data_IF_759023862083
#
_entry.id   IF_759023862083
#
_cell.length_a   1.000
_cell.length_b   1.000
_cell.length_c   1.000
_cell.angle_alpha   90.00
_cell.angle_beta   90.00
_cell.angle_gamma   90.00
#
_symmetry.space_group_name_H-M   'P 1'
#
loop_
_entity.id
_entity.type
_entity.pdbx_description
1 polymer ?
#
# COMPACT_ATOMS: atom_id res chain seq x y z
N UNK A 1 17.94 17.98 7.29
CA UNK A 1 16.99 17.71 5.84
C UNK A 1 15.54 18.70 6.23
N UNK A 2 15.38 19.92 5.43
CA UNK A 2 14.24 20.25 5.53
C UNK A 2 12.90 19.57 4.83
N UNK A 3 11.90 19.90 4.84
CA UNK A 3 10.88 19.20 4.48
C UNK A 3 10.73 19.77 2.83
N UNK A 4 11.39 20.84 2.45
CA UNK A 4 11.01 21.07 0.77
C UNK A 4 12.14 20.28 0.37
N UNK A 5 13.63 19.73 1.18
CA UNK A 5 14.69 18.77 -0.04
C UNK A 5 14.02 17.79 0.30
N UNK A 6 13.30 16.85 1.23
CA UNK A 6 12.79 16.04 1.23
C UNK A 6 11.84 15.59 0.09
N UNK A 7 10.97 16.55 -0.11
CA UNK A 7 9.97 16.58 -0.83
C UNK A 7 10.75 16.53 -2.12
N UNK A 8 11.92 17.47 -2.76
CA UNK A 8 12.12 17.39 -4.04
C UNK A 8 12.73 16.22 -4.43
N UNK A 9 13.68 15.81 -3.22
CA UNK A 9 14.63 14.49 -2.88
C UNK A 9 13.38 12.66 -3.60
N UNK A 10 12.40 13.16 -2.91
CA UNK A 10 11.43 11.97 -3.34
C UNK A 10 10.90 12.39 -4.75
N UNK A 11 10.55 13.48 -5.43
CA UNK A 11 10.16 13.55 -6.97
C UNK A 11 11.46 13.07 -7.70
N UNK A 12 12.67 13.67 -7.35
CA UNK A 12 13.78 13.23 -8.77
C UNK A 12 13.49 11.38 -8.47
N UNK A 13 13.68 10.81 -7.11
CA UNK A 13 13.43 9.33 -6.95
C UNK A 13 12.82 8.81 -7.77
N UNK A 14 11.20 9.48 -7.57
CA UNK A 14 10.08 8.57 -8.38
C UNK A 14 10.33 9.04 -9.70
N UNK A 15 10.58 9.83 -10.40
CA UNK A 15 10.93 10.33 -11.63
C UNK A 15 12.02 9.65 -12.18
N UNK A 16 12.85 8.99 -11.63
CA UNK A 16 14.00 7.61 -12.23
C UNK A 16 13.26 6.67 -12.63
N UNK A 17 12.15 6.14 -11.69
CA UNK A 17 12.03 4.86 -11.14
C UNK A 17 10.68 4.61 -12.04
N UNK A 18 10.23 5.57 -13.39
CA UNK A 18 8.95 5.74 -14.21
C UNK A 18 9.25 4.94 -15.09
N UNK A 19 10.59 5.58 -15.60
CA UNK A 19 11.11 4.84 -16.78
C UNK A 19 11.41 3.27 -16.36
N UNK A 20 11.49 2.55 -15.56
CA UNK A 20 11.66 1.07 -15.57
C UNK A 20 10.10 0.66 -15.52
N UNK A 21 9.17 1.37 -14.56
CA UNK A 21 7.70 0.74 -14.62
C UNK A 21 7.05 1.00 -16.05
N UNK A 22 7.16 2.60 -16.70
CA UNK A 22 6.76 2.49 -17.93
C UNK A 22 7.23 0.80 -19.01
N UNK A 23 8.53 1.35 -18.91
CA UNK A 23 9.35 -0.55 -19.85
C UNK A 23 8.58 -2.03 -19.30
N UNK A 24 8.43 -1.96 -18.26
CA UNK A 24 7.61 -3.19 -17.93
C UNK A 24 6.38 -3.53 -18.40
N UNK A 25 6.59 -5.45 -19.25
CA UNK A 25 5.86 -5.78 -19.81
C UNK A 25 4.41 -5.91 -19.08
N UNK A 26 3.16 -6.22 -19.64
CA UNK A 26 2.00 -6.70 -18.33
C UNK A 26 2.23 -8.38 -17.74
N UNK A 27 3.31 -8.89 -18.21
CA UNK A 27 3.42 -9.96 -16.97
C UNK A 27 4.24 -9.55 -16.24
N UNK A 28 5.14 -8.94 -16.10
CA UNK A 28 6.38 -8.34 -14.72
C UNK A 28 5.27 -7.70 -14.10
N UNK A 29 4.64 -6.55 -14.82
CA UNK A 29 3.30 -5.83 -13.79
C UNK A 29 2.45 -6.66 -13.15
N UNK A 30 1.86 -7.61 -13.73
CA UNK A 30 0.51 -8.77 -13.00
C UNK A 30 2.06 -9.62 -11.89
N UNK A 31 2.75 -9.88 -12.45
CA UNK A 31 3.65 -11.14 -11.32
C UNK A 31 3.57 -9.93 -9.96
N UNK A 32 4.35 -8.58 -10.48
CA UNK A 32 4.41 -7.87 -9.21
C UNK A 32 3.31 -7.56 -7.99
N UNK A 33 2.23 -7.03 -8.91
CA UNK A 33 0.54 -7.13 -8.12
C UNK A 33 0.44 -8.59 -7.21
N UNK A 34 0.62 -9.64 -8.02
CA UNK A 34 0.05 -10.78 -6.99
C UNK A 34 1.23 -11.22 -6.33
N UNK A 35 2.45 -10.68 -6.54
CA UNK A 35 3.72 -10.77 -5.36
C UNK A 35 2.88 -9.79 -4.26
N UNK A 36 3.05 -8.70 -4.34
CA UNK A 36 2.21 -7.79 -3.58
C UNK A 36 1.08 -8.13 -2.49
N UNK A 37 -0.09 -8.78 -3.08
CA UNK A 37 -0.96 -9.50 -2.77
C UNK A 37 -0.91 -10.81 -1.92
N UNK A 38 0.59 -11.57 -2.18
CA UNK A 38 0.99 -12.66 -1.27
C UNK A 38 1.76 -12.16 0.07
N UNK A 39 2.24 -11.22 -0.16
CA UNK A 39 2.87 -10.41 0.67
C UNK A 39 2.23 -9.87 2.14
N UNK A 40 1.39 -9.59 1.28
CA UNK A 40 -0.02 -8.65 2.25
C UNK A 40 -0.66 -9.87 3.34
N UNK A 41 -0.67 -11.20 2.46
CA UNK A 41 -1.53 -12.62 2.88
C UNK A 41 -0.12 -13.19 4.14
N UNK A 42 0.82 -13.30 3.61
CA UNK A 42 1.79 -13.63 4.35
C UNK A 42 2.34 -12.97 5.63
N UNK A 43 2.40 -11.44 6.02
CA UNK A 43 2.35 -10.63 6.97
C UNK A 43 1.23 -9.90 7.64
N UNK A 44 0.32 -10.48 7.42
CA UNK A 44 -1.28 -10.09 7.72
C UNK A 44 -0.99 -9.82 9.46
N UNK A 45 -0.40 -10.51 9.80
CA UNK A 45 -0.75 -10.48 11.31
C UNK A 45 0.55 -9.31 12.12
N UNK A 46 1.66 -9.34 11.28
CA UNK A 46 3.01 -7.94 11.03
C UNK A 46 2.06 -6.89 10.84
N UNK A 47 1.29 -6.84 9.82
CA UNK A 47 0.56 -5.27 9.23
C UNK A 47 -0.25 -4.88 10.80
N UNK A 48 -1.60 -5.93 11.51
CA UNK A 48 -2.47 -5.84 12.13
C UNK A 48 -1.73 -5.30 13.43
N UNK A 49 -0.60 -6.07 13.88
CA UNK A 49 0.34 -5.73 14.86
C UNK A 49 0.81 -4.28 15.03
N UNK A 50 1.50 -4.02 13.99
CA UNK A 50 1.66 -2.27 13.10
C UNK A 50 0.76 -1.30 13.95
N UNK A 51 -0.24 -1.69 13.33
CA UNK A 51 -1.77 -0.62 12.32
C UNK A 51 -2.38 -0.66 14.05
N UNK A 52 -2.57 -1.65 15.17
CA UNK A 52 -3.06 -1.85 16.38
C UNK A 52 -2.64 -0.69 17.16
N UNK A 53 -0.81 -0.41 16.77
CA UNK A 53 0.28 0.54 17.72
C UNK A 53 -0.44 2.03 17.05
N UNK A 54 -0.60 1.81 15.63
CA UNK A 54 -1.23 3.46 15.35
C UNK A 54 -2.26 3.65 15.85
N UNK A 55 -3.90 2.68 15.76
CA UNK A 55 -4.49 2.86 16.52
C UNK A 55 -4.75 3.33 18.25
N UNK A 56 -3.78 2.63 18.68
CA UNK A 56 -3.91 3.18 20.39
C UNK A 56 -3.45 4.66 20.61
N UNK A 57 -2.12 4.97 19.03
CA UNK A 57 -1.70 6.84 19.05
C UNK A 57 -2.72 7.70 19.10
N UNK A 58 -3.48 7.29 17.97
CA UNK A 58 -4.64 7.95 17.44
C UNK A 58 -5.56 8.06 17.88
N UNK A 59 -5.50 7.08 18.86
CA UNK A 59 -7.46 7.14 19.73
C UNK A 59 -6.17 8.21 20.97
N UNK A 60 -5.13 8.09 21.57
CA UNK A 60 -4.29 9.36 22.57
C UNK A 60 -4.22 10.20 22.40
N UNK A 61 -4.54 10.55 20.90
CA UNK A 61 -4.27 11.90 19.73
C UNK A 61 -5.32 12.68 19.76
N UNK A 62 -6.92 11.77 20.56
CA UNK A 62 -7.94 12.56 20.53
C UNK A 62 -9.02 12.08 19.15
N UNK A 63 -8.78 11.11 17.78
CA UNK A 63 -9.07 10.92 16.97
C UNK A 63 -10.70 10.53 16.96
N UNK A 64 -11.38 10.83 16.36
CA UNK A 64 -12.63 10.56 16.74
C UNK A 64 -13.49 9.19 16.27
N UNK A 65 -14.02 8.47 16.62
CA UNK A 65 -14.55 6.65 16.09
C UNK A 65 -14.46 6.56 14.93
N UNK A 66 -15.07 7.27 13.42
CA UNK A 66 -14.93 7.65 12.22
C UNK A 66 -13.89 7.37 11.49
N UNK A 67 -13.02 8.08 11.93
CA UNK A 67 -11.50 8.44 11.44
C UNK A 67 -10.91 6.93 12.19
N UNK A 68 -11.15 6.67 13.56
CA UNK A 68 -10.51 5.14 14.00
C UNK A 68 -10.65 4.13 13.36
N UNK A 69 -11.92 4.31 12.75
CA UNK A 69 -12.79 2.99 12.16
C UNK A 69 -11.83 2.90 10.54
N UNK A 70 -11.69 3.57 9.65
CA UNK A 70 -11.21 3.81 8.94
C UNK A 70 -9.42 3.58 8.93
N UNK A 71 -9.11 3.73 10.00
CA UNK A 71 -7.72 3.79 10.09
C UNK A 71 -7.06 1.81 10.53
N UNK A 72 -8.12 1.43 11.04
CA UNK A 72 -8.36 -0.15 11.53
C UNK A 72 -8.34 -0.51 10.13
N UNK A 73 -7.11 -1.25 10.28
CA UNK A 73 -6.76 -2.90 9.46
C UNK A 73 -7.43 -3.86 9.99
N UNK A 74 -8.70 -5.05 9.31
CA UNK A 74 -9.12 -5.84 10.24
C UNK A 74 -8.66 -7.02 9.17
N UNK A 75 -8.66 -7.77 9.01
CA UNK A 75 -8.51 -9.36 8.44
C UNK A 75 -9.61 -9.11 7.24
N UNK A 76 -11.05 -8.32 7.20
CA UNK A 76 -11.44 -8.76 5.72
C UNK A 76 -10.88 -7.55 5.61
N UNK A 77 -10.20 -6.03 5.91
CA UNK A 77 -10.03 -5.06 4.88
C UNK A 77 -9.08 -5.86 4.33
N UNK A 78 -7.80 -6.61 4.67
CA UNK A 78 -6.39 -7.28 4.20
C UNK A 78 -6.81 -8.31 3.02
N UNK A 79 -8.08 -9.07 3.30
CA UNK A 79 -8.65 -9.66 2.60
C UNK A 79 -9.16 -9.48 1.23
N UNK A 80 -10.13 -8.08 1.57
CA UNK A 80 -10.45 -6.92 0.15
C UNK A 80 -9.30 -6.49 -0.34
N UNK A 81 -8.07 -5.83 0.06
CA UNK A 81 -7.41 -5.38 -0.42
C UNK A 81 -6.42 -6.48 -1.06
N UNK A 82 -5.88 -7.55 -0.80
CA UNK A 82 -5.14 -8.81 -1.76
C UNK A 82 -6.50 -9.42 -3.07
N UNK A 83 -7.77 -9.14 -2.68
CA UNK A 83 -8.60 -9.21 -3.81
C UNK A 83 -8.44 -8.43 -5.01
N UNK A 84 -8.68 -6.63 -4.58
CA UNK A 84 -8.92 -5.63 -5.40
C UNK A 84 -7.34 -5.71 -6.12
N UNK A 85 -6.15 -6.63 -5.67
CA UNK A 85 -5.14 -6.22 -6.69
C UNK A 85 -5.28 -7.84 -7.39
N UNK A 86 -6.08 -8.92 -7.04
CA UNK A 86 -6.19 -10.08 -7.85
C UNK A 86 -6.92 -9.53 -9.53
N UNK A 87 -7.94 -8.92 -8.68
CA UNK A 87 -9.13 -8.26 -9.59
C UNK A 87 -8.00 -7.76 -11.05
N UNK A 88 -7.26 -6.58 -10.16
CA UNK A 88 -6.41 -5.61 -11.31
C UNK A 88 -5.29 -6.31 -12.01
N UNK A 89 -4.90 -7.36 -11.87
CA UNK A 89 -3.94 -8.85 -12.42
C UNK A 89 -5.14 -8.94 -13.95
N UNK A 90 -6.54 -9.23 -13.49
CA UNK A 90 -7.55 -9.77 -14.63
C UNK A 90 -7.99 -8.40 -15.44
N UNK A 91 -7.65 -7.17 -15.53
CA UNK A 91 -8.22 -6.57 -16.11
C UNK A 91 -6.88 -6.41 -17.20
N UNK A 92 -7.50 -6.08 -18.49
CA UNK A 92 -6.27 -5.78 -19.82
C UNK A 92 -5.55 -4.41 -19.23
N UNK A 93 -4.28 -4.77 -19.93
CA UNK A 93 -3.15 -3.81 -19.40
C UNK A 93 -3.70 -2.19 -19.99
N UNK A 94 -3.76 -0.78 -19.49
CA UNK A 94 -4.09 0.37 -20.39
C UNK A 94 -3.13 1.05 -20.87
N UNK A 95 -1.45 0.36 -20.47
CA UNK A 95 -0.55 0.39 -21.07
C UNK A 95 0.37 -0.05 -21.91
#
# INVERSE_FOLDING_TARGET
MTIKEYMHSLGITAKAATAAACRASTAEKNAALQAIANAIRTHSDTIVAANSKDLKRAAAAGLDAASLDRLALKEQTLSDMTCGLEQMVDLPDPV
#
